data_IF_319138275854
#
_entry.id   IF_319138275854
#
_cell.length_a   1.000
_cell.length_b   1.000
_cell.length_c   1.000
_cell.angle_alpha   90.00
_cell.angle_beta   90.00
_cell.angle_gamma   90.00
#
_symmetry.space_group_name_H-M   'P 1'
#
loop_
_entity.id
_entity.type
_entity.pdbx_description
1 polymer ?
#
# COMPACT_ATOMS: atom_id res chain seq x y z
N UNK A 1 -37.26 47.14 -22.88
CA UNK A 1 -36.92 46.19 -22.14
C UNK A 1 -36.73 45.56 -22.24
N UNK A 2 -36.45 45.79 -21.91
CA UNK A 2 -35.74 45.41 -21.97
C UNK A 2 -35.01 44.04 -21.60
N UNK A 3 -34.88 43.64 -21.21
CA UNK A 3 -34.18 42.98 -21.39
C UNK A 3 -33.76 42.23 -21.05
N UNK A 4 -33.83 42.14 -20.84
CA UNK A 4 -33.28 41.84 -20.33
C UNK A 4 -32.53 41.15 -20.03
N UNK A 5 -32.50 40.87 -20.31
CA UNK A 5 -31.78 40.18 -20.15
C UNK A 5 -31.37 39.49 -19.83
N UNK A 6 -31.28 39.23 -19.14
CA UNK A 6 -30.96 38.68 -19.01
C UNK A 6 -30.41 37.69 -18.92
N UNK A 7 -30.79 37.73 -18.68
CA UNK A 7 -30.22 36.80 -18.01
C UNK A 7 -29.28 36.11 -18.27
N UNK A 8 -28.62 36.37 -18.15
CA UNK A 8 -28.45 35.74 -17.84
C UNK A 8 -27.58 34.99 -17.34
N UNK A 9 -27.80 35.13 -17.29
CA UNK A 9 -26.99 34.04 -17.46
C UNK A 9 -26.96 33.02 -16.85
N UNK A 10 -26.80 33.64 -16.59
CA UNK A 10 -26.06 32.77 -16.42
C UNK A 10 -25.68 31.76 -16.33
N UNK A 11 -25.77 32.12 -15.91
CA UNK A 11 -24.85 30.99 -16.08
C UNK A 11 -24.44 30.27 -15.87
N UNK A 12 -24.20 30.37 -15.97
CA UNK A 12 -24.02 29.23 -15.41
C UNK A 12 -23.63 28.83 -15.17
N UNK A 13 -23.60 28.93 -15.11
CA UNK A 13 -23.36 28.76 -14.10
C UNK A 13 -22.53 27.55 -14.39
N UNK A 14 -22.21 27.74 -14.55
CA UNK A 14 -21.90 26.72 -14.74
C UNK A 14 -21.15 26.21 -13.88
N UNK A 15 -21.42 26.29 -13.85
CA UNK A 15 -20.52 25.60 -13.65
C UNK A 15 -20.43 24.82 -13.16
N UNK A 16 -20.26 24.98 -12.86
CA UNK A 16 -20.02 24.36 -12.60
C UNK A 16 -19.52 23.13 -12.86
N UNK A 17 -19.39 23.35 -12.59
CA UNK A 17 -19.16 22.20 -12.34
C UNK A 17 -18.15 21.86 -12.13
N UNK A 18 -17.88 22.17 -12.02
CA UNK A 18 -17.27 20.80 -11.94
C UNK A 18 -17.12 20.33 -11.50
N UNK A 19 -17.40 20.08 -10.83
CA UNK A 19 -16.66 19.23 -10.20
C UNK A 19 -16.23 18.28 -10.49
N UNK A 20 -16.00 18.36 -10.62
CA UNK A 20 -15.56 17.69 -11.00
C UNK A 20 -14.71 16.62 -9.99
N UNK A 21 -15.29 16.56 -9.65
CA UNK A 21 -14.47 16.69 -8.57
C UNK A 21 -14.97 15.19 -8.46
N UNK A 22 -14.91 14.83 -8.98
CA UNK A 22 -15.28 13.77 -8.92
C UNK A 22 -13.64 13.14 -8.54
N UNK A 23 -13.36 12.16 -7.75
CA UNK A 23 -12.64 11.49 -7.22
C UNK A 23 -12.84 9.94 -7.26
N UNK A 24 -13.05 9.23 -8.38
CA UNK A 24 -13.71 7.82 -8.50
C UNK A 24 -12.78 7.28 -8.20
N UNK A 25 -12.15 6.59 -7.31
CA UNK A 25 -11.77 5.42 -7.04
C UNK A 25 -11.19 4.28 -7.27
N UNK A 26 -9.44 3.93 -7.65
CA UNK A 26 -9.34 3.17 -8.39
C UNK A 26 -10.30 2.08 -7.82
N UNK A 27 -10.00 1.21 -9.04
CA UNK A 27 -10.57 -0.72 -9.13
C UNK A 27 -9.88 -1.13 -7.97
N UNK A 28 -8.85 -1.62 -8.19
CA UNK A 28 -7.76 -1.70 -7.53
C UNK A 28 -6.49 -0.89 -6.84
N UNK A 29 -6.38 -0.87 -5.53
CA UNK A 29 -5.34 -0.37 -4.80
C UNK A 29 -5.72 -1.00 -3.75
N UNK A 30 -4.51 -0.51 -2.66
CA UNK A 30 -4.18 -1.37 -1.27
C UNK A 30 -3.50 -0.47 -0.38
N UNK A 31 -3.38 -0.08 0.65
CA UNK A 31 -2.43 0.20 1.72
C UNK A 31 -1.91 -0.50 2.82
N UNK A 32 -0.95 -0.20 3.54
CA UNK A 32 -0.35 -1.09 4.80
C UNK A 32 -0.93 -0.36 5.67
N UNK A 33 -1.56 -0.68 6.65
CA UNK A 33 -1.63 0.01 8.06
C UNK A 33 -0.91 -0.24 9.03
N UNK A 34 -0.44 -1.24 8.68
CA UNK A 34 0.18 -1.73 10.24
C UNK A 34 1.86 -2.67 9.60
N UNK A 35 2.58 -2.01 10.19
CA UNK A 35 4.27 -3.17 10.03
C UNK A 35 4.96 -3.90 11.68
N UNK A 36 5.73 -4.68 11.22
CA UNK A 36 6.81 -5.15 12.26
C UNK A 36 7.61 -5.61 11.51
N UNK A 37 8.97 -4.79 11.81
CA UNK A 37 9.26 -4.16 13.20
C UNK A 37 9.01 -2.95 12.70
N UNK A 38 8.65 -2.10 14.01
CA UNK A 38 9.03 -0.59 13.44
C UNK A 38 10.00 0.12 12.91
N UNK A 39 9.65 0.79 12.16
CA UNK A 39 11.18 1.58 11.49
C UNK A 39 12.09 1.94 12.48
N UNK A 40 13.51 1.55 11.87
CA UNK A 40 14.33 1.81 12.53
C UNK A 40 14.78 1.19 13.77
N UNK A 41 13.58 0.12 13.89
CA UNK A 41 14.33 -0.66 15.26
C UNK A 41 15.86 -1.27 15.46
N UNK A 42 16.56 -1.52 16.05
CA UNK A 42 17.61 -1.91 15.63
C UNK A 42 17.69 -3.89 16.23
N UNK A 43 18.63 -4.35 15.74
CA UNK A 43 18.89 -6.04 15.69
C UNK A 43 20.29 -6.46 15.85
N UNK A 44 20.86 -7.36 16.10
CA UNK A 44 22.01 -7.78 16.16
C UNK A 44 22.08 -8.15 15.01
N UNK A 45 23.32 -8.57 14.93
CA UNK A 45 23.85 -9.73 13.23
C UNK A 45 23.33 -10.42 13.59
N UNK A 46 22.59 -11.03 12.66
CA UNK A 46 22.12 -12.32 12.23
C UNK A 46 20.90 -12.57 13.36
N UNK A 47 20.45 -11.94 13.77
CA UNK A 47 19.06 -11.84 15.03
C UNK A 47 17.98 -12.37 14.24
N UNK A 48 17.13 -13.48 14.42
CA UNK A 48 16.16 -13.80 13.55
C UNK A 48 14.71 -12.87 14.76
N UNK A 49 13.76 -12.46 13.42
CA UNK A 49 12.64 -11.45 13.71
C UNK A 49 11.50 -12.16 13.11
N UNK A 50 10.64 -11.48 13.23
CA UNK A 50 8.92 -11.63 12.55
C UNK A 50 8.70 -10.34 11.92
N UNK A 51 8.68 -10.37 10.57
CA UNK A 51 8.35 -9.41 9.70
C UNK A 51 6.77 -9.46 9.77
N UNK A 52 5.90 -8.46 9.76
CA UNK A 52 4.52 -8.57 9.72
C UNK A 52 3.64 -7.07 8.83
N UNK A 53 3.08 -7.50 8.02
CA UNK A 53 2.60 -6.66 7.69
C UNK A 53 1.03 -6.55 7.46
N UNK A 54 0.32 -5.68 7.63
CA UNK A 54 -1.46 -5.37 7.66
C UNK A 54 -1.58 -5.00 6.23
N UNK A 55 -2.36 -5.45 5.00
CA UNK A 55 -2.68 -5.08 4.05
C UNK A 55 -4.03 -4.83 4.10
N UNK A 56 -4.76 -3.84 2.74
CA UNK A 56 -6.10 -3.27 3.30
C UNK A 56 -6.28 -3.17 1.72
N UNK A 57 -7.73 -4.20 1.44
CA UNK A 57 -8.20 -3.55 -0.07
C UNK A 57 -8.52 -2.25 -0.53
N UNK A 58 -8.51 -1.46 -0.56
CA UNK A 58 -8.36 -0.12 -0.09
C UNK A 58 -9.53 0.58 -1.71
N UNK A 59 -9.06 -0.17 -2.98
CA UNK A 59 -10.14 -0.44 -4.15
C UNK A 59 -11.49 -0.59 -3.87
N UNK A 60 -12.45 -0.39 -5.01
CA UNK A 60 -13.72 -1.14 -4.98
C UNK A 60 -14.50 -2.22 -5.91
N UNK A 61 -12.69 -2.90 -5.94
CA UNK A 61 -13.37 -4.37 -6.25
C UNK A 61 -12.48 -5.59 -5.46
N UNK A 62 -13.24 -6.27 -5.55
CA UNK A 62 -12.84 -7.30 -4.43
C UNK A 62 -11.13 -8.16 -4.89
N UNK A 63 -10.30 -8.44 -4.39
CA UNK A 63 -9.34 -9.01 -4.86
C UNK A 63 -9.92 -10.30 -5.10
N UNK A 64 -9.07 -11.52 -6.10
CA UNK A 64 -9.68 -12.67 -5.84
C UNK A 64 -8.24 -13.35 -4.94
N UNK A 65 -8.39 -14.58 -4.64
CA UNK A 65 -7.34 -15.19 -4.63
C UNK A 65 -6.18 -15.31 -5.57
N UNK A 66 -4.93 -15.30 -4.82
CA UNK A 66 -3.25 -15.52 -5.44
C UNK A 66 -2.70 -13.68 -5.74
N UNK A 67 -3.73 -13.05 -5.22
CA UNK A 67 -2.98 -11.70 -5.36
C UNK A 67 -1.00 -12.15 -4.88
N UNK A 68 -0.22 -12.06 -5.28
CA UNK A 68 1.53 -12.06 -4.73
C UNK A 68 1.76 -10.76 -3.94
N UNK A 69 2.78 -10.78 -2.90
CA UNK A 69 3.59 -9.46 -2.58
C UNK A 69 5.13 -10.32 -2.87
N UNK A 70 5.56 -9.32 -3.21
CA UNK A 70 6.96 -9.65 -3.78
C UNK A 70 8.06 -8.85 -2.98
N UNK A 71 9.42 -9.73 -3.17
CA UNK A 71 10.37 -8.44 -3.31
C UNK A 71 11.00 -7.62 -4.35
N UNK A 72 11.21 -6.71 -3.86
CA UNK A 72 11.26 -5.67 -5.48
C UNK A 72 12.59 -4.94 -5.20
N UNK A 73 12.88 -4.56 -4.11
CA UNK A 73 14.50 -3.45 -4.03
C UNK A 73 15.02 -3.52 -2.82
N UNK A 74 15.79 -3.49 -2.03
CA UNK A 74 17.02 -3.32 -0.93
C UNK A 74 17.47 -4.58 -0.60
N UNK A 75 17.85 -4.78 0.43
CA UNK A 75 18.46 -5.80 1.18
C UNK A 75 17.20 -6.77 1.62
N UNK A 76 17.16 -7.98 0.68
CA UNK A 76 16.28 -8.96 0.96
C UNK A 76 16.85 -9.97 2.62
N UNK A 77 16.19 -9.28 3.45
CA UNK A 77 16.25 -9.76 4.99
C UNK A 77 15.26 -10.94 5.41
N UNK A 78 14.46 -10.90 4.58
CA UNK A 78 13.16 -12.45 4.55
C UNK A 78 13.66 -13.29 4.13
N UNK A 79 13.07 -14.62 4.69
CA UNK A 79 13.41 -15.94 4.36
C UNK A 79 13.03 -16.27 2.91
N UNK A 80 12.17 -15.58 2.16
CA UNK A 80 11.46 -15.76 0.35
C UNK A 80 11.74 -14.41 0.21
N UNK A 81 11.23 -14.59 -1.05
CA UNK A 81 11.20 -13.91 -2.00
C UNK A 81 9.71 -13.44 -2.70
N UNK A 82 8.57 -14.00 -2.41
CA UNK A 82 7.59 -13.81 -2.98
C UNK A 82 6.78 -14.62 -1.60
N UNK A 83 5.22 -14.12 -1.51
CA UNK A 83 4.18 -14.73 -0.60
C UNK A 83 3.18 -14.29 -1.17
N UNK A 84 2.03 -15.22 -1.49
CA UNK A 84 0.61 -15.22 -1.54
C UNK A 84 -0.36 -15.19 -0.83
N UNK A 85 -0.54 -13.76 -1.07
CA UNK A 85 -2.12 -13.45 -0.43
C UNK A 85 -3.41 -14.50 -0.71
N UNK A 86 -3.29 -15.73 0.46
CA UNK A 86 -4.21 -16.61 0.23
C UNK A 86 -5.51 -16.43 0.20
N UNK A 87 -6.15 -15.60 0.32
CA UNK A 87 -7.36 -14.84 0.86
C UNK A 87 -7.90 -14.15 -0.54
N UNK A 88 -9.51 -14.20 -0.60
CA UNK A 88 -10.04 -12.92 -1.59
C UNK A 88 -10.26 -11.62 -0.52
N UNK A 89 -10.01 -10.71 -0.73
CA UNK A 89 -10.29 -9.69 0.22
C UNK A 89 -11.42 -8.84 -0.55
N UNK A 90 -12.53 -8.33 0.03
CA UNK A 90 -13.49 -7.27 -0.45
C UNK A 90 -13.21 -6.08 -0.03
N UNK A 91 -13.52 -4.96 -0.67
CA UNK A 91 -13.00 -3.50 -0.17
C UNK A 91 -13.36 -3.66 1.51
N UNK A 92 -12.13 -2.87 1.80
CA UNK A 92 -12.34 -2.35 3.61
C UNK A 92 -11.43 -3.68 3.73
N UNK A 93 -11.07 -5.12 3.17
CA UNK A 93 -10.93 -5.82 4.43
C UNK A 93 -9.74 -5.63 4.37
N UNK A 94 -9.01 -6.46 5.34
CA UNK A 94 -7.28 -6.51 5.33
C UNK A 94 -7.12 -8.17 5.44
N UNK A 95 -5.91 -8.48 5.64
CA UNK A 95 -5.02 -9.69 5.37
C UNK A 95 -3.66 -9.47 6.49
N UNK A 96 -3.23 -10.26 6.91
CA UNK A 96 -2.21 -10.07 7.53
C UNK A 96 -1.35 -10.81 7.39
N UNK A 97 0.17 -10.46 6.49
CA UNK A 97 0.92 -11.57 6.10
C UNK A 97 2.52 -11.53 6.82
N UNK A 98 2.55 -12.49 7.64
CA UNK A 98 3.72 -12.56 8.04
C UNK A 98 4.77 -13.50 7.83
N UNK A 99 6.02 -13.60 7.97
CA UNK A 99 7.46 -13.95 7.14
C UNK A 99 8.74 -13.65 8.56
N UNK A 100 9.12 -14.97 8.08
CA UNK A 100 10.06 -14.93 9.13
C UNK A 100 11.66 -13.42 8.55
N UNK A 101 12.15 -12.91 9.24
CA UNK A 101 13.41 -12.52 9.00
C UNK A 101 14.47 -12.94 9.59
N UNK A 102 15.58 -12.35 9.24
CA UNK A 102 17.01 -12.78 10.06
C UNK A 102 18.03 -11.56 9.75
N UNK A 103 18.23 -10.46 10.61
CA UNK A 103 18.95 -9.71 10.36
C UNK A 103 20.26 -9.96 9.45
N UNK A 104 21.01 -8.74 8.47
CA UNK A 104 22.24 -9.00 8.03
C UNK A 104 23.37 -9.14 9.02
N UNK A 105 24.29 -9.94 8.48
CA UNK A 105 25.65 -10.18 9.21
C UNK A 105 26.63 -9.42 9.05
N UNK A 106 26.07 -8.02 8.66
CA UNK A 106 27.12 -6.88 8.73
C UNK A 106 26.27 -5.37 9.30
N UNK A 107 26.57 -4.71 10.06
CA UNK A 107 26.28 -3.50 10.64
C UNK A 107 25.72 -2.74 9.83
N UNK A 108 24.97 -1.94 10.15
CA UNK A 108 24.38 -1.10 9.02
C UNK A 108 22.87 -0.42 9.13
N UNK A 109 22.09 -0.03 7.99
CA UNK A 109 20.72 0.41 7.97
C UNK A 109 20.23 -0.09 6.52
N UNK A 110 19.32 -1.08 6.95
CA UNK A 110 18.67 -1.42 5.77
C UNK A 110 17.16 -1.29 5.77
N UNK A 111 17.06 -1.26 4.49
CA UNK A 111 15.24 -1.44 3.72
C UNK A 111 15.40 -2.70 2.82
N UNK A 112 13.97 -2.67 3.09
CA UNK A 112 13.32 -4.25 2.06
C UNK A 112 11.79 -3.79 1.73
N UNK A 113 11.90 -3.53 0.15
CA UNK A 113 10.71 -3.24 -0.27
C UNK A 113 10.05 -4.38 -0.98
N UNK A 114 8.70 -4.69 -0.70
CA UNK A 114 8.16 -5.55 -1.45
C UNK A 114 6.84 -5.22 -2.21
N UNK A 115 6.70 -5.49 -3.30
CA UNK A 115 5.32 -4.86 -3.96
C UNK A 115 3.94 -6.42 -3.86
N UNK A 116 2.72 -5.32 -3.55
CA UNK A 116 1.34 -6.58 -3.35
C UNK A 116 1.32 -6.18 -5.10
N UNK A 117 1.37 -7.18 -5.60
CA UNK A 117 1.25 -6.82 -7.48
C UNK A 117 -0.27 -7.43 -7.37
N UNK A 118 -0.61 -6.57 -8.63
CA UNK A 118 -1.85 -6.52 -8.42
C UNK A 118 -2.89 -5.12 -8.27
N UNK A 119 -2.95 -5.10 -6.83
CA UNK A 119 -3.18 -3.73 -6.18
C UNK A 119 -2.02 -2.51 -6.08
N UNK A 120 -0.66 -2.70 -6.59
CA UNK A 120 0.38 -1.96 -6.93
C UNK A 120 0.04 -1.35 -5.58
N UNK A 121 0.39 -1.79 -4.61
CA UNK A 121 0.67 -0.40 -3.57
C UNK A 121 2.25 -1.66 -2.61
N UNK A 122 3.26 -0.73 -1.71
CA UNK A 122 4.69 -1.16 -1.39
C UNK A 122 4.39 -1.25 -0.17
N UNK A 123 4.92 -2.53 0.33
CA UNK A 123 4.77 -2.80 1.94
C UNK A 123 6.70 -2.72 2.39
N UNK A 124 7.08 -2.30 3.49
CA UNK A 124 8.74 -1.88 3.51
C UNK A 124 8.78 -1.91 4.75
N UNK A 125 10.42 -2.62 5.02
CA UNK A 125 10.74 -2.90 6.44
C UNK A 125 12.08 -1.92 6.57
N UNK A 126 12.34 -1.11 7.20
CA UNK A 126 13.71 -0.59 7.66
C UNK A 126 14.16 -0.98 8.90
N UNK A 127 15.38 -1.50 9.21
CA UNK A 127 15.64 -2.04 10.36
C UNK A 127 17.59 -0.78 10.45
N UNK A 128 18.05 -1.08 11.56
CA UNK A 128 19.44 -0.94 11.79
C UNK A 128 20.00 -2.00 12.16
N UNK A 129 21.01 -2.66 11.95
CA UNK A 129 21.78 -3.94 12.58
C UNK A 129 23.09 -3.25 13.33
N UNK A 130 23.25 -3.86 14.28
CA UNK A 130 24.80 -3.03 15.31
C UNK A 130 25.71 -4.21 15.47
#
# INVERSE_FOLDING_TARGET
MSETPTVTFTPFIVASATPTNTLIPPKYSCTVINRKPKDNTTFRQNEEFEIMWVVVNTGTRPWYENVDMKFVSGTNFAGSKRVEIRKGLQPGASYEVRLDGKAPSKAGYYVMTWLVDGPMCYAYAAINVK
#
